data_IF_337433147868
#
_entry.id   IF_337433147868
#
_cell.length_a   1.000
_cell.length_b   1.000
_cell.length_c   1.000
_cell.angle_alpha   90.00
_cell.angle_beta   90.00
_cell.angle_gamma   90.00
#
_symmetry.space_group_name_H-M   'P 1'
#
loop_
_entity.id
_entity.type
_entity.pdbx_description
1 polymer ?
#
# COMPACT_ATOMS: atom_id res chain seq x y z
N UNK A 1 8.99 -11.15 -25.02
CA UNK A 1 8.63 -11.17 -23.41
C UNK A 1 9.27 -9.86 -22.43
N UNK A 2 8.31 -9.26 -22.01
CA UNK A 2 8.53 -8.25 -21.94
C UNK A 2 9.03 -8.12 -20.00
N UNK A 3 10.34 -7.88 -19.91
CA UNK A 3 10.85 -7.29 -18.66
C UNK A 3 9.86 -7.10 -17.59
N UNK A 4 8.73 -7.68 -16.91
CA UNK A 4 7.92 -6.85 -15.48
C UNK A 4 9.35 -6.39 -14.23
N UNK A 5 9.29 -5.13 -14.92
CA UNK A 5 10.67 -4.49 -14.04
C UNK A 5 9.17 -3.90 -12.90
N UNK A 6 9.25 -5.21 -11.63
CA UNK A 6 8.52 -4.90 -10.75
C UNK A 6 8.88 -3.39 -9.87
N UNK A 7 8.59 -2.15 -10.30
CA UNK A 7 8.66 -1.09 -10.25
C UNK A 7 8.26 -0.79 -8.56
N UNK A 8 8.91 -0.92 -7.01
CA UNK A 8 8.39 -0.95 -5.78
C UNK A 8 7.97 0.33 -5.81
N UNK A 9 6.36 -0.16 -5.20
CA UNK A 9 5.54 0.88 -4.79
C UNK A 9 6.45 2.02 -4.12
N UNK A 10 6.45 3.00 -4.53
CA UNK A 10 6.35 4.31 -3.81
C UNK A 10 5.65 5.16 -2.54
N UNK A 11 6.10 5.75 -2.00
CA UNK A 11 5.50 6.01 -0.84
C UNK A 11 4.49 7.04 -0.97
N UNK A 12 4.12 7.66 -1.95
CA UNK A 12 3.31 8.68 -2.47
C UNK A 12 1.69 7.54 -3.04
N UNK A 13 2.38 6.64 -3.68
CA UNK A 13 1.65 5.45 -4.34
C UNK A 13 1.09 4.64 -3.00
N UNK A 14 1.58 4.77 -2.05
CA UNK A 14 1.08 4.02 -1.03
C UNK A 14 -0.13 4.82 0.06
N UNK A 15 0.40 6.38 -0.06
CA UNK A 15 -0.63 7.15 0.71
C UNK A 15 -1.70 7.38 -0.46
N UNK A 16 -1.33 7.54 -1.59
CA UNK A 16 -2.90 7.10 -2.58
C UNK A 16 -3.99 6.28 -2.40
N UNK A 17 -3.00 4.68 -2.37
CA UNK A 17 -4.11 4.16 -1.96
C UNK A 17 -4.82 3.81 -0.81
N UNK A 18 -4.10 4.23 0.09
CA UNK A 18 -5.14 4.60 1.69
C UNK A 18 -6.12 5.52 1.25
N UNK A 19 -5.57 6.36 1.12
CA UNK A 19 -6.81 7.41 0.49
C UNK A 19 -8.05 6.83 -0.15
N UNK A 20 -7.62 6.07 -1.09
CA UNK A 20 -8.46 5.65 -2.27
C UNK A 20 -9.20 4.42 -1.47
N UNK A 21 -8.88 4.03 -0.14
CA UNK A 21 -9.85 3.21 0.49
C UNK A 21 -10.30 3.42 1.35
N UNK A 22 -10.29 5.09 2.02
CA UNK A 22 -10.75 5.75 2.70
C UNK A 22 -10.12 5.38 4.04
N UNK A 23 -8.84 5.06 4.18
CA UNK A 23 -7.76 4.68 5.21
C UNK A 23 -7.06 5.20 5.56
N UNK A 24 -6.71 5.35 7.14
CA UNK A 24 -5.14 6.14 7.51
C UNK A 24 -4.38 5.18 7.84
N UNK A 25 -3.34 5.97 7.76
CA UNK A 25 -2.23 5.04 8.53
C UNK A 25 -2.07 4.18 9.51
N UNK A 26 -3.14 4.46 10.34
CA UNK A 26 -3.76 4.13 11.83
C UNK A 26 -4.32 2.67 11.25
N UNK A 27 -5.42 3.00 10.06
CA UNK A 27 -6.49 2.07 10.13
C UNK A 27 -5.69 0.77 9.39
N UNK A 28 -4.96 1.46 8.52
CA UNK A 28 -3.99 0.24 7.55
C UNK A 28 -2.95 -0.45 8.48
N UNK A 29 -2.82 -0.38 9.58
CA UNK A 29 -1.43 -0.65 10.83
C UNK A 29 -2.80 -1.70 11.55
N UNK A 30 -3.43 -1.25 11.55
CA UNK A 30 -4.66 -2.33 12.46
C UNK A 30 -5.15 -3.46 11.71
N UNK A 31 -5.47 -3.12 10.74
CA UNK A 31 -5.46 -4.35 9.59
C UNK A 31 -4.84 -5.03 9.23
N UNK A 32 -3.21 -4.71 8.77
CA UNK A 32 -2.30 -5.18 8.19
C UNK A 32 -1.59 -5.55 9.51
N UNK A 33 -1.72 -5.53 10.86
CA UNK A 33 -0.53 -6.04 11.21
C UNK A 33 0.65 -5.76 11.35
N UNK A 34 0.70 -4.32 10.44
CA UNK A 34 2.08 -3.65 10.69
C UNK A 34 2.12 -2.74 11.69
N UNK A 35 3.24 -2.48 12.09
CA UNK A 35 3.01 -1.43 13.65
C UNK A 35 3.60 -0.07 12.75
N UNK A 36 2.68 1.15 13.28
CA UNK A 36 2.32 2.42 12.58
C UNK A 36 3.70 3.01 12.45
N UNK A 37 5.13 2.82 13.31
CA UNK A 37 6.40 3.34 13.44
C UNK A 37 6.78 2.37 11.47
N UNK A 38 6.33 1.30 11.10
CA UNK A 38 6.73 0.58 10.15
C UNK A 38 6.16 1.47 8.74
N UNK A 39 5.19 1.27 8.99
CA UNK A 39 4.13 2.05 8.04
C UNK A 39 4.46 3.39 7.45
N UNK A 40 4.95 4.65 9.09
CA UNK A 40 5.26 5.80 8.78
C UNK A 40 6.93 5.76 8.19
N UNK A 41 7.73 4.88 7.67
CA UNK A 41 8.67 4.79 7.66
C UNK A 41 8.57 4.59 5.91
N UNK A 42 8.14 3.66 5.33
CA UNK A 42 7.43 3.57 4.39
C UNK A 42 7.00 4.71 3.90
N UNK A 43 6.03 5.37 4.16
CA UNK A 43 5.15 6.80 3.60
C UNK A 43 6.89 7.94 3.73
N UNK A 44 7.72 7.85 4.72
CA UNK A 44 8.55 8.64 4.19
C UNK A 44 9.71 8.49 3.45
N UNK A 45 9.94 7.36 2.97
CA UNK A 45 10.89 6.79 1.77
C UNK A 45 11.89 6.09 2.92
N UNK A 46 11.77 5.95 4.18
CA UNK A 46 12.95 5.94 5.09
C UNK A 46 13.24 3.99 4.57
N UNK A 47 12.44 3.59 4.23
CA UNK A 47 12.60 1.75 3.88
C UNK A 47 11.42 1.78 2.84
N UNK A 48 11.67 0.41 2.09
CA UNK A 48 10.96 -0.26 1.02
C UNK A 48 10.10 -0.53 1.72
N UNK A 49 8.95 -0.29 0.76
CA UNK A 49 7.47 -1.30 0.59
C UNK A 49 7.58 -2.72 0.10
N UNK A 50 6.93 -3.27 1.39
CA UNK A 50 7.03 -5.12 1.34
C UNK A 50 6.23 -5.41 -0.24
N UNK A 51 6.80 -6.38 -1.47
CA UNK A 51 6.02 -6.54 -2.47
C UNK A 51 4.46 -6.90 -2.21
N UNK A 52 4.54 -7.77 -1.33
CA UNK A 52 3.20 -8.07 -0.70
C UNK A 52 1.87 -7.07 0.18
N UNK A 53 2.82 -6.02 0.36
CA UNK A 53 2.06 -4.83 0.65
C UNK A 53 1.43 -4.25 -0.59
N UNK A 54 2.01 -4.03 -1.48
CA UNK A 54 1.43 -3.67 -3.24
C UNK A 54 0.62 -4.64 -3.90
N UNK A 55 1.29 -5.32 -3.64
CA UNK A 55 0.02 -6.68 -3.75
C UNK A 55 -1.62 -6.64 -3.40
N UNK A 56 -1.61 -6.98 -1.98
CA UNK A 56 -2.30 -6.45 -0.99
C UNK A 56 -3.15 -5.24 -1.24
N UNK A 57 -2.70 -4.37 -1.24
CA UNK A 57 -3.77 -2.99 -1.45
C UNK A 57 -3.99 -2.84 -3.62
N UNK A 58 -3.00 -3.61 -4.14
CA UNK A 58 -4.12 -3.50 -5.33
C UNK A 58 -5.14 -4.49 -5.90
N UNK A 59 -5.33 -5.64 -4.52
CA UNK A 59 -6.42 -6.37 -4.41
C UNK A 59 -7.62 -5.74 -3.67
N UNK A 60 -7.30 -4.94 -3.06
CA UNK A 60 -8.07 -4.04 -2.54
C UNK A 60 -8.86 -3.16 -3.42
N UNK A 61 -7.93 -2.46 -4.17
CA UNK A 61 -8.55 -1.41 -4.65
C UNK A 61 -9.46 -2.20 -5.99
N UNK A 62 -9.27 -3.16 -6.46
CA UNK A 62 -9.40 -3.93 -7.12
C UNK A 62 -11.20 -4.43 -7.11
N UNK A 63 -11.08 -4.84 -5.40
CA UNK A 63 -12.22 -5.28 -5.32
C UNK A 63 -13.70 -4.31 -4.48
N UNK A 64 -12.58 -2.42 -4.32
CA UNK A 64 -13.53 -1.58 -4.13
C UNK A 64 -14.20 -0.89 -5.44
N UNK A 65 -13.36 -1.13 -6.59
CA UNK A 65 -13.53 -0.56 -7.87
C UNK A 65 -14.80 -1.00 -8.03
N UNK A 66 -15.06 -2.35 -8.00
CA UNK A 66 -15.50 -2.97 -8.98
C UNK A 66 -17.15 -3.52 -7.98
N UNK A 67 -16.83 -3.28 -6.86
CA UNK A 67 -18.29 -2.85 -6.39
C UNK A 67 -19.38 -1.67 -6.34
N UNK A 68 -20.57 -1.86 -6.53
CA UNK A 68 -21.19 -0.74 -7.33
C UNK A 68 -21.72 0.44 -6.12
#
# INVERSE_FOLDING_TARGET
>A
MGHFVNIAMKPADLSYALARLGWTQVTFAEYSGYDRRTIGRWTRGESAIPLLVERHLDLLLAIRDRLP
#
